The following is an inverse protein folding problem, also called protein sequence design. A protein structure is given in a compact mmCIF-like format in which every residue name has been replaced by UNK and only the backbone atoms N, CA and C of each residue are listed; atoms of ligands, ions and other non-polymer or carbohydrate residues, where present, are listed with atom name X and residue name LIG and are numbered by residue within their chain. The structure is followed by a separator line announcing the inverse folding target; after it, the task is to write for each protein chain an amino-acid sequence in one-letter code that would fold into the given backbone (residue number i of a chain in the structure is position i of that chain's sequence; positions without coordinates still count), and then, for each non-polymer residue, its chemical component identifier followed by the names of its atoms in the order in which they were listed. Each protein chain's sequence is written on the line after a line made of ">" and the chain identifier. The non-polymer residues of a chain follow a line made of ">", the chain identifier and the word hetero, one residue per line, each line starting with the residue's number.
data_IF_894598615223
#
_entry.id   IF_894598615223
#
_cell.length_a   1.000
_cell.length_b   1.000
_cell.length_c   1.000
_cell.angle_alpha   90.00
_cell.angle_beta   90.00
_cell.angle_gamma   90.00
#
_symmetry.space_group_name_H-M   'P 1'
#
loop_
_entity.id
_entity.type
_entity.pdbx_description
1 polymer ?
#
# COMPACT_ATOMS: atom_id res chain seq x y z
N UNK A 1 -49.96 -37.55 27.40
CA UNK A 1 -49.39 -36.14 26.90
C UNK A 1 -47.69 -35.42 26.69
N UNK A 2 -46.97 -36.28 26.42
CA UNK A 2 -45.25 -35.75 26.64
C UNK A 2 -44.61 -36.01 25.23
N UNK A 3 -44.82 -36.01 23.93
CA UNK A 3 -44.09 -36.01 22.64
C UNK A 3 -44.64 -34.84 21.92
N UNK A 4 -45.02 -33.59 22.31
CA UNK A 4 -45.29 -32.04 21.53
C UNK A 4 -43.96 -31.40 21.93
N UNK A 5 -43.11 -31.62 23.06
CA UNK A 5 -42.18 -30.48 23.44
C UNK A 5 -40.63 -30.52 22.44
N UNK A 6 -40.42 -31.65 22.11
CA UNK A 6 -39.14 -32.18 21.67
C UNK A 6 -39.18 -31.26 20.05
N UNK A 7 -40.39 -31.43 19.41
CA UNK A 7 -40.01 -30.66 17.96
C UNK A 7 -40.15 -29.12 17.84
N UNK A 8 -40.79 -28.46 18.47
CA UNK A 8 -40.28 -26.52 19.08
C UNK A 8 -38.83 -26.57 19.31
N UNK A 9 -38.14 -27.45 20.11
CA UNK A 9 -36.47 -27.00 20.55
C UNK A 9 -35.82 -27.33 19.03
N UNK A 10 -35.94 -28.43 18.66
CA UNK A 10 -35.45 -28.68 17.60
C UNK A 10 -35.62 -27.72 16.39
N UNK A 11 -36.87 -26.96 16.27
CA UNK A 11 -36.62 -25.77 15.01
C UNK A 11 -36.24 -24.61 15.86
N UNK A 12 -36.11 -24.33 16.58
CA UNK A 12 -35.70 -22.67 17.15
C UNK A 12 -33.97 -23.18 17.34
N UNK A 13 -33.70 -23.98 17.09
CA UNK A 13 -32.11 -24.54 17.52
C UNK A 13 -31.60 -24.30 15.88
N UNK A 14 -32.29 -25.02 14.82
CA UNK A 14 -31.88 -24.49 13.31
C UNK A 14 -32.38 -23.18 12.88
N UNK A 15 -32.92 -22.67 13.14
CA UNK A 15 -33.24 -21.41 12.62
C UNK A 15 -32.31 -20.50 13.15
N UNK A 16 -31.63 -20.77 14.55
CA UNK A 16 -30.57 -19.88 15.13
C UNK A 16 -29.12 -20.04 14.04
N UNK A 17 -28.88 -21.47 14.15
CA UNK A 17 -27.53 -21.89 13.64
C UNK A 17 -27.69 -20.97 11.90
N UNK A 18 -29.03 -21.15 11.43
CA UNK A 18 -29.32 -20.28 10.15
C UNK A 18 -28.98 -19.04 10.32
N UNK A 19 -29.44 -18.40 11.09
CA UNK A 19 -29.21 -16.74 11.55
C UNK A 19 -27.85 -16.49 11.75
N UNK A 20 -27.10 -17.77 12.10
CA UNK A 20 -25.15 -16.75 12.42
C UNK A 20 -24.15 -16.93 11.04
N UNK A 21 -24.73 -18.26 10.56
CA UNK A 21 -24.31 -19.01 9.36
C UNK A 21 -24.07 -17.83 8.17
N UNK A 22 -24.20 -16.70 7.64
CA UNK A 22 -24.63 -15.75 6.86
C UNK A 22 -23.99 -14.25 7.38
N UNK A 23 -22.74 -14.11 8.45
CA UNK A 23 -22.17 -12.76 8.31
C UNK A 23 -21.27 -13.08 7.05
N UNK A 24 -21.43 -12.16 6.00
CA UNK A 24 -20.78 -12.20 4.94
C UNK A 24 -19.06 -11.35 5.57
N UNK A 25 -18.54 -12.29 5.03
CA UNK A 25 -16.36 -12.16 5.61
C UNK A 25 -16.30 -10.89 4.86
N UNK A 26 -16.89 -9.82 5.65
CA UNK A 26 -16.25 -8.37 5.39
C UNK A 26 -15.03 -8.23 5.19
N UNK A 27 -14.28 -9.22 5.47
CA UNK A 27 -12.86 -9.10 5.61
C UNK A 27 -12.22 -9.62 3.60
N UNK A 28 -12.72 -10.27 3.00
CA UNK A 28 -12.49 -10.51 1.64
C UNK A 28 -12.79 -9.55 0.58
N UNK A 29 -13.78 -8.88 1.34
CA UNK A 29 -14.54 -7.43 -0.16
C UNK A 29 -13.60 -6.54 -0.05
N UNK A 30 -12.77 -5.94 0.77
CA UNK A 30 -11.42 -4.69 0.55
C UNK A 30 -10.26 -5.50 -0.21
N UNK A 31 -10.01 -6.72 0.12
CA UNK A 31 -9.22 -7.09 -0.01
C UNK A 31 -9.34 -7.55 -1.80
N UNK A 32 -10.39 -7.79 -1.96
CA UNK A 32 -10.72 -8.55 -3.69
C UNK A 32 -10.73 -7.96 -4.60
N UNK A 33 -11.18 -6.68 -3.61
CA UNK A 33 -11.79 -5.15 -4.49
C UNK A 33 -10.27 -4.68 -4.56
N UNK A 34 -9.42 -4.21 -3.77
CA UNK A 34 -8.36 -3.37 -3.81
C UNK A 34 -7.30 -4.06 -4.84
N UNK A 35 -6.96 -5.19 -3.89
CA UNK A 35 -5.45 -5.80 -4.63
C UNK A 35 -5.76 -6.41 -5.89
N UNK A 36 -6.45 -6.80 -6.93
CA UNK A 36 -6.34 -7.10 -8.40
C UNK A 36 -6.12 -5.61 -9.00
N UNK A 37 -6.40 -4.81 -8.83
CA UNK A 37 -6.17 -3.59 -9.32
C UNK A 37 -4.53 -2.65 -8.94
N UNK A 38 -3.58 -3.06 -8.30
CA UNK A 38 -2.29 -2.60 -7.53
C UNK A 38 -1.56 -3.56 -9.18
N UNK A 39 -0.18 -3.01 -9.07
CA UNK A 39 0.59 -3.61 -9.66
C UNK A 39 1.42 -4.69 -9.62
N UNK A 40 1.13 -5.06 -7.99
CA UNK A 40 1.80 -6.07 -7.42
C UNK A 40 0.48 -7.06 -6.76
N UNK A 41 -0.48 -7.81 -7.14
CA UNK A 41 -1.55 -8.14 -6.56
C UNK A 41 -1.09 -9.22 -5.20
N UNK A 42 -0.12 -10.17 -5.44
CA UNK A 42 -0.16 -11.16 -4.45
C UNK A 42 0.60 -10.07 -3.40
N UNK A 43 1.50 -9.19 -3.40
CA UNK A 43 2.26 -8.80 -2.38
C UNK A 43 0.99 -7.78 -1.39
N UNK A 44 0.57 -7.13 -2.03
CA UNK A 44 -1.07 -6.14 -1.69
C UNK A 44 -1.94 -7.37 -0.27
N UNK A 45 -2.07 -8.59 -1.77
CA UNK A 45 -2.53 -9.69 -0.26
C UNK A 45 -1.84 -9.55 0.69
N UNK A 46 -0.47 -10.08 0.65
CA UNK A 46 0.20 -10.56 1.73
C UNK A 46 0.66 -9.47 2.90
N UNK A 47 0.88 -8.16 2.28
CA UNK A 47 0.70 -7.00 3.24
C UNK A 47 -0.39 -6.91 4.19
N UNK A 48 -1.35 -7.12 3.29
CA UNK A 48 -2.74 -6.58 3.71
C UNK A 48 -3.59 -8.02 4.64
N UNK A 49 -3.39 -8.85 4.63
CA UNK A 49 -4.61 -10.04 4.91
C UNK A 49 -4.23 -9.81 6.57
N UNK A 50 -3.25 -9.44 6.95
CA UNK A 50 -3.37 -9.83 8.40
C UNK A 50 -3.50 -8.23 9.20
N UNK A 51 -3.57 -7.47 8.68
CA UNK A 51 -3.74 -6.06 9.31
C UNK A 51 -5.13 -5.98 9.92
N UNK A 52 -4.94 -5.34 10.98
CA UNK A 52 -6.51 -5.11 12.16
C UNK A 52 -7.44 -4.58 11.54
N UNK A 53 -7.18 -3.45 10.44
CA UNK A 53 -7.72 -2.26 10.20
C UNK A 53 -8.89 -2.92 8.94
N UNK A 54 -7.93 -3.93 8.10
CA UNK A 54 -8.50 -4.72 6.88
C UNK A 54 -9.83 -5.60 7.86
N UNK A 55 -9.42 -5.95 9.14
CA UNK A 55 -10.78 -7.24 9.84
C UNK A 55 -11.92 -6.24 10.11
N UNK A 56 -11.70 -4.93 10.39
CA UNK A 56 -12.54 -4.27 10.95
C UNK A 56 -13.40 -3.00 9.97
N UNK A 57 -12.88 -3.48 8.84
CA UNK A 57 -13.54 -2.46 7.91
C UNK A 57 -12.88 -0.90 7.63
N UNK A 58 -11.88 -1.00 8.31
CA UNK A 58 -11.39 0.80 8.28
C UNK A 58 -10.07 0.97 7.47
N UNK A 59 -10.52 1.12 6.11
CA UNK A 59 -10.04 1.42 4.85
C UNK A 59 -9.27 2.81 5.13
N UNK A 60 -9.75 3.66 5.63
CA UNK A 60 -8.89 4.99 6.35
C UNK A 60 -7.57 4.71 6.95
N UNK A 61 -7.75 4.09 7.91
CA UNK A 61 -6.39 3.71 8.69
C UNK A 61 -5.91 2.96 8.09
N UNK A 62 -6.43 1.84 7.13
CA UNK A 62 -5.34 0.98 6.27
C UNK A 62 -4.97 1.89 5.68
N UNK A 63 -4.96 2.95 5.08
CA UNK A 63 -4.52 3.88 3.38
C UNK A 63 -3.48 4.77 4.65
N UNK A 64 -3.58 5.18 5.94
CA UNK A 64 -2.76 5.75 6.32
C UNK A 64 -1.04 4.81 7.15
N UNK A 65 -1.50 3.82 7.26
CA UNK A 65 -0.39 2.70 7.29
C UNK A 65 0.08 2.58 6.42
N UNK A 66 -0.14 2.31 4.79
CA UNK A 66 -0.02 2.27 3.70
C UNK A 66 1.29 3.08 3.11
N UNK A 67 0.69 4.30 3.59
CA UNK A 67 1.05 5.67 2.85
C UNK A 67 2.68 5.73 3.82
N UNK A 68 2.36 5.63 5.58
CA UNK A 68 3.15 5.27 6.01
C UNK A 68 5.00 4.61 5.88
N UNK A 69 4.07 3.62 5.42
CA UNK A 69 5.36 2.55 4.88
C UNK A 69 6.12 2.66 3.20
N UNK A 70 5.31 3.27 2.42
CA UNK A 70 5.50 4.34 1.32
C UNK A 70 6.70 5.00 1.33
N UNK A 71 6.30 6.00 2.36
CA UNK A 71 7.38 7.09 3.32
C UNK A 71 8.82 6.71 3.82
N UNK A 72 8.49 5.69 4.95
CA UNK A 72 9.68 5.37 5.35
C UNK A 72 10.45 4.33 4.66
N UNK A 73 9.60 3.85 3.24
CA UNK A 73 10.86 3.33 1.95
C UNK A 73 11.53 4.06 0.98
N UNK A 74 10.74 5.49 1.31
CA UNK A 74 11.16 6.68 0.10
C UNK A 74 12.32 7.23 0.98
N UNK A 75 12.25 7.62 2.12
CA UNK A 75 13.38 8.06 2.80
C UNK A 75 14.46 7.27 2.92
N UNK A 76 14.24 5.95 3.38
CA UNK A 76 15.64 4.87 3.01
C UNK A 76 16.37 4.93 1.94
N UNK A 77 15.40 5.12 0.81
CA UNK A 77 15.84 4.81 -0.13
C UNK A 77 16.85 5.92 -0.52
N UNK A 78 16.33 7.07 -0.45
CA UNK A 78 16.98 8.70 -0.67
C UNK A 78 18.36 8.28 -0.46
N UNK A 79 18.09 7.85 1.41
CA UNK A 79 19.69 7.53 2.45
C UNK A 79 20.57 6.79 1.50
N UNK A 80 20.20 5.77 0.96
CA UNK A 80 20.79 4.70 0.21
C UNK A 80 21.54 5.56 -0.93
N UNK A 81 21.23 6.43 -1.79
CA UNK A 81 21.09 6.72 -3.18
C UNK A 81 22.35 8.08 -2.87
N UNK A 82 22.31 8.24 -1.42
CA UNK A 82 23.12 9.81 -1.00
C UNK A 82 24.40 9.11 -0.68
N UNK A 83 24.50 7.70 0.37
CA UNK A 83 25.63 7.18 0.63
C UNK A 83 26.03 6.82 -0.62
N UNK A 84 25.60 5.67 -2.08
CA UNK A 84 26.14 5.26 -2.92
C UNK A 84 27.05 6.71 -3.56
N UNK A 85 26.14 7.81 -3.82
CA UNK A 85 26.51 8.92 -4.17
C UNK A 85 28.29 9.48 -3.84
N UNK A 86 28.22 9.62 -1.79
CA UNK A 86 29.39 9.32 -1.55
C UNK A 86 30.50 8.51 -2.01
N UNK A 87 30.46 7.41 -2.11
CA UNK A 87 31.17 6.49 -2.44
C UNK A 87 31.52 6.20 -4.37
N UNK A 88 30.80 6.88 -5.44
CA UNK A 88 30.49 7.09 -6.45
C UNK A 88 31.68 7.80 -7.08
N UNK A 89 32.63 8.60 -6.62
CA UNK A 89 33.52 10.13 -6.45
C UNK A 89 34.13 9.62 -7.79
N UNK A 90 34.57 8.34 -8.28
CA UNK A 90 35.96 7.81 -9.40
C UNK A 90 34.79 7.74 -10.77
N UNK A 91 33.41 8.02 -10.67
CA UNK A 91 32.42 7.43 -11.99
C UNK A 91 31.43 8.15 -11.61
N UNK A 92 32.16 9.43 -12.81
CA UNK A 92 31.33 10.67 -13.47
C UNK A 92 29.60 10.09 -13.72
N UNK A 93 30.04 9.52 -14.78
CA UNK A 93 28.43 8.86 -15.16
C UNK A 93 27.36 8.27 -13.93
N UNK A 94 27.95 7.59 -13.32
CA UNK A 94 26.80 6.88 -12.46
C UNK A 94 26.69 8.51 -11.30
N UNK A 95 27.28 9.25 -11.44
CA UNK A 95 27.12 10.67 -10.25
C UNK A 95 26.26 11.23 -10.88
N UNK A 96 26.03 11.49 -11.78
CA UNK A 96 24.93 12.23 -12.74
C UNK A 96 23.89 11.74 -12.08
N UNK A 97 23.47 10.04 -12.81
CA UNK A 97 22.81 9.13 -12.26
C UNK A 97 21.57 9.20 -11.23
N UNK A 98 22.98 9.22 -10.28
CA UNK A 98 22.79 9.53 -8.74
C UNK A 98 22.11 10.51 -8.33
N UNK A 99 22.73 11.76 -9.05
CA UNK A 99 21.77 13.00 -8.18
C UNK A 99 20.78 13.23 -9.36
N UNK A 100 20.29 12.65 -10.34
CA UNK A 100 18.69 12.86 -11.12
C UNK A 100 18.16 11.77 -9.82
N UNK A 101 18.57 10.42 -9.23
CA UNK A 101 17.79 10.00 -8.46
C UNK A 101 17.50 10.37 -7.18
N UNK A 102 18.44 11.39 -6.62
CA UNK A 102 18.31 12.43 -5.59
C UNK A 102 16.97 12.82 -5.57
N UNK A 103 17.22 13.53 -6.52
CA UNK A 103 15.77 14.56 -6.77
C UNK A 103 14.17 13.84 -6.91
N UNK A 104 14.49 12.59 -8.03
CA UNK A 104 13.30 12.00 -7.89
C UNK A 104 12.87 11.33 -6.47
N UNK A 105 13.54 11.12 -5.52
CA UNK A 105 12.94 10.44 -4.26
C UNK A 105 12.66 11.98 -3.38
N UNK A 106 13.14 12.57 -3.36
CA UNK A 106 13.21 13.77 -2.78
C UNK A 106 11.12 14.62 -3.20
N UNK A 107 11.23 13.85 -4.55
CA UNK A 107 10.11 14.20 -4.63
C UNK A 107 9.05 13.61 -4.66
N UNK A 108 8.78 12.27 -4.43
CA UNK A 108 8.38 11.31 -4.21
C UNK A 108 8.29 11.20 -2.38
N UNK A 109 9.06 11.66 -1.89
CA UNK A 109 8.77 12.05 -0.44
C UNK A 109 8.31 13.07 -0.20
N UNK A 110 8.28 14.47 -0.83
CA UNK A 110 7.46 15.52 -0.92
C UNK A 110 5.77 15.18 -1.49
N UNK A 111 5.92 14.34 -2.01
CA UNK A 111 4.50 14.16 -2.50
C UNK A 111 4.06 13.10 -1.50
N UNK A 112 4.48 12.07 -1.06
CA UNK A 112 3.89 11.24 0.16
C UNK A 112 3.65 12.06 1.51
N UNK A 113 4.40 12.76 2.05
CA UNK A 113 4.70 13.89 2.56
C UNK A 113 3.21 14.90 2.92
N UNK A 114 2.52 15.21 1.44
CA UNK A 114 1.90 15.70 1.28
C UNK A 114 0.44 15.13 1.07
N UNK A 115 0.36 13.83 1.34
CA UNK A 115 -0.77 12.67 1.49
C UNK A 115 -1.07 12.27 3.07
N UNK A 116 -0.66 13.26 4.23
CA UNK A 116 -0.89 12.59 5.23
C UNK A 116 -1.61 14.06 5.93
N UNK A 117 -1.39 15.13 5.05
CA UNK A 117 -2.21 16.39 5.37
C UNK A 117 -3.63 16.24 4.81
N UNK A 118 -3.60 15.43 3.31
CA UNK A 118 -4.64 15.74 2.70
C UNK A 118 -5.82 14.77 3.02
N UNK A 119 -5.02 13.17 3.75
CA UNK A 119 -5.50 12.04 4.75
C UNK A 119 -6.62 12.66 6.11
N UNK A 120 -5.92 13.59 6.66
CA UNK A 120 -6.58 14.67 7.82
C UNK A 120 -8.34 15.45 7.04
N UNK A 121 -8.06 15.91 6.09
CA UNK A 121 -9.19 15.99 5.17
C UNK A 121 -9.84 15.34 4.23
N UNK A 122 -9.98 13.92 4.41
CA UNK A 122 -10.15 12.86 3.48
C UNK A 122 -9.94 13.23 1.75
N UNK A 123 -9.16 14.23 1.21
CA UNK A 123 -8.88 14.27 0.11
C UNK A 123 -8.58 13.52 -0.77
N UNK A 124 -9.20 12.32 -0.85
CA UNK A 124 -8.89 11.39 -1.66
C UNK A 124 -8.15 10.65 -3.00
N UNK A 125 -8.70 11.89 -3.55
CA UNK A 125 -8.89 11.85 -5.26
C UNK A 125 -7.35 12.74 -5.40
N UNK A 126 -6.77 13.68 -4.61
CA UNK A 126 -5.95 13.81 -4.57
C UNK A 126 -4.37 13.48 -4.07
N UNK A 127 -4.50 12.41 -2.83
CA UNK A 127 -3.83 11.36 -2.18
C UNK A 127 -3.72 10.68 -3.44
N UNK A 128 -4.49 9.86 -3.73
CA UNK A 128 -4.43 8.85 -5.24
C UNK A 128 -3.60 9.51 -6.30
N UNK A 129 -3.37 10.75 -6.44
CA UNK A 129 -2.72 11.25 -7.85
C UNK A 129 -1.48 11.48 -7.17
N UNK A 130 -1.06 12.34 -5.85
CA UNK A 130 0.32 11.76 -5.29
C UNK A 130 1.00 11.22 -5.19
N UNK A 131 0.46 9.99 -4.11
CA UNK A 131 0.97 8.61 -4.38
C UNK A 131 1.63 7.97 -5.85
N UNK A 132 0.41 8.19 -7.00
CA UNK A 132 0.67 7.94 -8.06
C UNK A 132 2.02 8.18 -8.77
N UNK A 133 2.06 9.82 -8.37
CA UNK A 133 3.40 10.22 -8.60
C UNK A 133 4.66 9.88 -7.85
N UNK A 134 4.60 9.61 -6.84
CA UNK A 134 5.54 9.18 -5.79
C UNK A 134 5.97 7.72 -6.41
N UNK A 135 5.05 6.87 -7.06
CA UNK A 135 5.51 5.72 -7.81
C UNK A 135 6.42 5.48 -8.94
N UNK A 136 6.14 6.93 -9.52
CA UNK A 136 6.74 7.25 -11.11
C UNK A 136 7.69 7.52 -10.65
N UNK A 137 8.20 8.59 -9.59
CA UNK A 137 9.60 9.36 -9.29
C UNK A 137 10.40 8.42 -9.26
N UNK A 138 9.74 7.44 -8.07
CA UNK A 138 10.81 6.26 -7.87
C UNK A 138 11.20 5.19 -9.20
N UNK A 139 10.22 5.06 -9.96
CA UNK A 139 10.31 4.68 -11.66
C UNK A 139 11.59 5.08 -12.53
N UNK A 140 11.69 6.62 -12.52
CA UNK A 140 12.47 7.49 -13.40
C UNK A 140 13.73 7.56 -12.83
N UNK A 141 14.00 7.52 -11.22
CA UNK A 141 15.03 6.92 -10.61
C UNK A 141 16.13 5.95 -11.56
N UNK A 142 15.05 4.84 -11.46
CA UNK A 142 15.58 3.66 -11.98
C UNK A 142 15.47 3.42 -13.80
N UNK A 143 15.29 4.03 -14.59
CA UNK A 143 15.27 4.27 -16.06
C UNK A 143 16.21 5.32 -16.41
N UNK A 144 16.78 6.19 -15.01
CA UNK A 144 18.07 6.68 -15.26
C UNK A 144 19.48 6.39 -15.67
N UNK A 145 19.43 4.99 -15.36
CA UNK A 145 20.97 3.93 -15.08
C UNK A 145 20.52 3.01 -16.60
N UNK A 146 22.05 2.67 -16.71
CA UNK A 146 21.85 1.41 -17.83
C UNK A 146 21.78 0.10 -16.99
N UNK A 147 22.52 0.06 -15.73
CA UNK A 147 22.55 -1.19 -14.93
C UNK A 147 22.77 0.04 -13.39
N UNK A 148 21.23 -0.78 -12.58
CA UNK A 148 20.82 -0.14 -11.48
C UNK A 148 21.31 -0.76 -10.73
N UNK A 149 21.84 -0.39 -9.36
CA UNK A 149 22.60 -1.14 -8.38
C UNK A 149 21.56 -1.74 -7.99
N UNK A 150 22.50 -2.96 -7.69
CA UNK A 150 20.78 -4.49 -6.99
C UNK A 150 19.97 -3.86 -5.84
N UNK A 151 20.92 -3.39 -5.26
CA UNK A 151 19.83 -2.53 -3.45
C UNK A 151 19.54 -1.83 -3.88
N UNK A 152 19.83 -0.80 -4.37
CA UNK A 152 18.52 0.42 -4.96
C UNK A 152 17.87 -0.27 -5.95
N UNK A 153 17.58 -1.01 -6.74
CA UNK A 153 16.45 -1.57 -7.37
C UNK A 153 15.45 -2.18 -7.14
N UNK A 154 15.62 -3.37 -5.47
CA UNK A 154 15.32 -3.32 -4.52
C UNK A 154 14.31 -2.72 -3.81
N UNK A 155 15.20 -2.11 -4.14
CA UNK A 155 14.13 -0.68 -2.53
C UNK A 155 13.71 0.13 -3.36
N UNK A 156 13.83 0.81 -4.58
CA UNK A 156 12.45 1.68 -5.95
C UNK A 156 11.67 0.44 -6.01
N UNK A 157 11.49 -1.07 -5.83
CA UNK A 157 10.42 -1.84 -6.13
C UNK A 157 9.66 -1.87 -5.25
N UNK A 158 10.38 -1.78 -3.37
CA UNK A 158 9.20 -1.63 -2.61
C UNK A 158 8.47 -0.19 -2.36
N UNK A 159 9.25 0.84 -2.94
CA UNK A 159 8.26 2.08 -2.82
C UNK A 159 7.57 2.43 -3.69
N UNK A 160 7.87 1.82 -5.12
CA UNK A 160 7.07 1.52 -5.98
C UNK A 160 5.17 0.93 -6.09
N UNK A 161 5.74 -0.43 -5.23
CA UNK A 161 4.22 -0.84 -4.87
C UNK A 161 4.02 -0.53 -3.87
N UNK A 162 4.65 -0.04 -2.57
CA UNK A 162 3.54 0.49 -1.33
C UNK A 162 2.87 1.96 -2.10
N UNK A 163 3.49 2.72 -2.95
CA UNK A 163 2.96 4.11 -3.42
C UNK A 163 1.42 3.78 -4.26
N UNK A 164 1.70 2.24 -5.12
CA UNK A 164 0.32 1.98 -6.02
C UNK A 164 -0.56 1.38 -5.38
N UNK A 165 -0.29 0.92 -3.97
CA UNK A 165 -1.30 0.27 -2.80
C UNK A 165 -2.20 1.41 -2.69
N UNK A 166 -1.09 2.58 -1.97
CA UNK A 166 -1.67 4.02 -1.37
C UNK A 166 -2.23 4.43 -2.67
N UNK A 167 -2.52 4.59 -3.35
CA UNK A 167 -2.96 5.22 -4.93
C UNK A 167 -4.32 4.51 -5.11
N UNK A 168 -4.56 2.80 -5.22
CA UNK A 168 -5.74 2.28 -5.85
C UNK A 168 -6.52 2.37 -4.58
N UNK A 169 -5.85 2.39 -2.68
CA UNK A 169 -6.67 2.13 -1.62
C UNK A 169 -7.49 4.03 -2.04
N UNK A 170 -6.83 5.09 -2.07
CA UNK A 170 -7.11 6.48 -2.25
C UNK A 170 -8.33 6.41 -3.10
N UNK A 171 -7.91 6.07 -4.23
CA UNK A 171 -9.00 5.83 -5.52
C UNK A 171 -10.05 5.28 -5.12
N UNK A 172 -10.26 4.00 -4.53
CA UNK A 172 -11.43 3.26 -4.13
C UNK A 172 -12.24 4.49 -2.69
N UNK A 173 -11.73 5.09 -2.34
CA UNK A 173 -12.54 5.71 -1.18
C UNK A 173 -13.00 7.43 -2.08
N UNK A 174 -12.53 7.59 -3.28
CA UNK A 174 -12.96 8.73 -4.03
C UNK A 174 -14.72 8.65 -3.92
#
# INVERSE_FOLDING_TARGET
>A
MAKFWSSSLFFLSFVLVTLFGNIPNVKADILDDVCPKTINPPLCFQVLRNDPYVYKGDIHSLLSIVLSIAQDNTTSTYNLVQSILQQSIKYPTMKDQLIGCLKNYKYASDNLESCNDLLRISNYRKISFLASAAMYESLACNQGFRDVPPQLKQLSKVVQEFSDISAVIAYDLE
#
